data_IF_866203549816
#
_entry.id   IF_866203549816
#
_cell.length_a   1.000
_cell.length_b   1.000
_cell.length_c   1.000
_cell.angle_alpha   90.00
_cell.angle_beta   90.00
_cell.angle_gamma   90.00
#
_symmetry.space_group_name_H-M   'P 1'
#
loop_
_entity.id
_entity.type
_entity.pdbx_description
1 polymer ?
#
# COMPACT_ATOMS: atom_id res chain seq x y z
N UNK A 1 15.82 -5.25 -1.33
CA UNK A 1 16.77 -3.86 -1.96
C UNK A 1 17.54 -2.99 -0.61
N UNK A 2 17.01 -2.73 0.31
CA UNK A 2 17.93 -2.04 1.32
C UNK A 2 19.55 -2.21 1.62
N UNK A 3 19.77 -3.37 1.57
CA UNK A 3 21.28 -4.21 1.48
C UNK A 3 21.91 -3.55 0.41
N UNK A 4 21.30 -3.66 -0.77
CA UNK A 4 21.61 -3.98 -2.07
C UNK A 4 21.93 -2.39 -2.09
N UNK A 5 20.86 -1.75 -1.76
CA UNK A 5 21.73 -0.06 -1.94
C UNK A 5 22.59 0.39 -1.38
N UNK A 6 22.89 -0.50 -0.07
CA UNK A 6 23.88 0.09 1.22
C UNK A 6 25.61 -0.46 0.61
N UNK A 7 24.89 -1.65 0.22
CA UNK A 7 26.54 -2.45 -0.53
C UNK A 7 27.09 -1.79 -1.86
N UNK A 8 26.08 -1.21 -2.39
CA UNK A 8 26.47 -0.64 -3.80
C UNK A 8 26.54 1.02 -3.37
N UNK A 9 26.44 1.61 -2.38
CA UNK A 9 26.77 2.92 -2.14
C UNK A 9 28.19 2.57 -1.45
N UNK A 10 28.87 1.73 -0.11
CA UNK A 10 30.02 1.72 -0.27
C UNK A 10 30.82 1.15 -1.24
N UNK A 11 30.59 0.38 -1.80
CA UNK A 11 31.59 0.30 -3.01
C UNK A 11 31.75 0.98 -4.08
N UNK A 12 31.06 2.31 -4.15
CA UNK A 12 31.06 3.33 -5.12
C UNK A 12 31.70 4.45 -4.41
N UNK A 13 32.12 4.01 -2.83
CA UNK A 13 32.56 5.29 -2.15
C UNK A 13 31.45 6.86 -2.23
N UNK A 14 30.40 6.57 -2.17
CA UNK A 14 29.66 7.62 -2.25
C UNK A 14 28.24 7.73 -1.53
N UNK A 15 27.49 8.35 -1.06
CA UNK A 15 26.17 8.25 -1.05
C UNK A 15 25.17 7.26 -1.87
N UNK A 16 24.54 6.81 -0.96
CA UNK A 16 22.97 6.10 -2.08
C UNK A 16 22.54 6.88 -3.34
N UNK A 17 21.73 8.00 -2.65
CA UNK A 17 21.30 9.31 -3.66
C UNK A 17 22.19 10.30 -4.62
N UNK A 18 23.51 9.63 -4.19
CA UNK A 18 24.29 10.57 -5.16
C UNK A 18 24.83 9.44 -6.10
N UNK A 19 24.59 8.20 -6.04
CA UNK A 19 25.09 7.42 -6.99
C UNK A 19 23.50 7.11 -8.09
N UNK A 20 22.41 7.39 -7.31
CA UNK A 20 20.86 7.25 -8.31
C UNK A 20 21.11 8.59 -8.83
N UNK A 21 21.03 9.49 -8.40
CA UNK A 21 21.03 10.98 -8.84
C UNK A 21 22.13 10.87 -10.27
N UNK A 22 23.20 10.11 -10.12
CA UNK A 22 24.35 10.33 -11.19
C UNK A 22 24.37 9.51 -12.34
N UNK A 23 23.34 8.09 -12.04
CA UNK A 23 23.75 6.86 -12.66
C UNK A 23 21.93 7.05 -13.27
N UNK A 24 21.22 7.78 -12.93
CA UNK A 24 19.63 7.27 -12.94
C UNK A 24 18.71 8.35 -13.13
N UNK A 25 18.47 9.24 -12.44
CA UNK A 25 18.27 10.70 -12.44
C UNK A 25 18.85 11.76 -13.58
N UNK A 26 19.79 12.12 -13.38
CA UNK A 26 20.72 12.88 -14.16
C UNK A 26 20.59 12.57 -15.68
N UNK A 27 20.79 11.13 -16.34
CA UNK A 27 20.60 10.60 -17.56
C UNK A 27 19.49 10.74 -18.20
N UNK A 28 18.26 10.57 -17.24
CA UNK A 28 17.12 10.39 -17.04
C UNK A 28 15.86 11.78 -17.37
N UNK A 29 17.05 13.11 -16.79
CA UNK A 29 16.24 14.29 -16.41
C UNK A 29 15.45 14.23 -15.01
N UNK A 30 15.17 13.56 -14.40
CA UNK A 30 14.08 13.09 -13.48
C UNK A 30 14.85 14.16 -12.15
N UNK A 31 14.37 15.90 -12.68
CA UNK A 31 14.73 16.57 -11.48
C UNK A 31 14.10 16.91 -10.27
N UNK A 32 13.16 16.50 -10.48
CA UNK A 32 11.95 16.48 -9.45
C UNK A 32 12.21 15.26 -7.90
N UNK A 33 12.98 14.46 -8.25
CA UNK A 33 12.97 13.02 -7.75
C UNK A 33 14.41 12.89 -6.90
N UNK A 34 14.22 12.99 -5.46
CA UNK A 34 15.51 12.95 -4.67
C UNK A 34 15.17 12.23 -3.46
N UNK A 35 16.18 11.95 -2.59
CA UNK A 35 15.98 11.78 -0.64
C UNK A 35 16.00 12.98 0.27
N UNK A 36 16.98 13.73 -0.39
CA UNK A 36 17.13 14.84 0.42
C UNK A 36 16.41 15.98 -0.25
N UNK A 37 15.09 16.14 0.42
CA UNK A 37 14.17 17.32 -0.41
C UNK A 37 15.15 18.67 -0.03
N UNK A 38 15.30 19.41 -1.34
CA UNK A 38 15.71 20.92 -1.11
C UNK A 38 14.24 21.65 -0.24
N UNK A 39 14.46 22.75 -0.14
CA UNK A 39 13.48 23.53 0.41
C UNK A 39 12.05 24.07 -0.76
N UNK A 40 12.70 24.16 -2.50
CA UNK A 40 11.68 23.85 -3.21
C UNK A 40 10.54 22.72 -2.92
N UNK A 41 11.37 21.60 -3.22
CA UNK A 41 10.18 20.00 -2.79
C UNK A 41 9.85 19.93 -2.07
N UNK A 42 10.53 20.46 -0.49
CA UNK A 42 9.62 20.63 0.57
C UNK A 42 8.53 21.24 0.56
N UNK A 43 8.46 21.80 -0.01
CA UNK A 43 7.44 23.37 -0.09
C UNK A 43 6.09 22.53 -1.10
N UNK A 44 6.39 21.48 -1.56
CA UNK A 44 5.67 21.55 -2.60
C UNK A 44 5.29 19.76 -2.48
N UNK A 45 5.76 19.20 -0.94
CA UNK A 45 5.21 17.81 -0.91
C UNK A 45 4.10 17.43 -0.10
N UNK A 46 3.57 16.54 -1.08
CA UNK A 46 2.16 16.12 -0.68
C UNK A 46 2.52 15.77 0.88
N UNK A 47 1.72 16.04 1.77
CA UNK A 47 1.60 15.27 3.29
C UNK A 47 0.86 13.88 3.20
N UNK A 48 1.74 13.14 3.95
CA UNK A 48 1.36 11.57 4.07
C UNK A 48 0.05 11.62 5.24
N UNK A 49 -0.46 10.82 4.39
CA UNK A 49 -2.07 10.94 5.50
C UNK A 49 -2.34 9.35 6.17
N UNK A 50 -2.55 9.09 7.21
CA UNK A 50 -3.58 7.67 7.76
C UNK A 50 -4.99 7.56 7.22
N UNK A 51 -5.19 6.67 7.62
CA UNK A 51 -6.33 5.76 6.97
C UNK A 51 -7.60 6.84 7.88
N UNK A 52 -7.53 7.44 8.88
CA UNK A 52 -8.18 8.30 9.43
C UNK A 52 -8.59 10.06 8.98
N UNK A 53 -7.18 9.64 7.88
CA UNK A 53 -7.27 11.22 7.33
C UNK A 53 -6.18 12.19 8.17
N UNK A 54 -5.89 11.77 9.11
CA UNK A 54 -5.00 12.21 10.12
C UNK A 54 -3.21 12.21 9.39
N UNK A 55 -2.18 13.64 9.45
CA UNK A 55 -1.14 13.73 8.60
C UNK A 55 -0.60 12.96 9.48
N UNK A 56 0.32 12.25 8.99
CA UNK A 56 1.48 10.85 9.86
C UNK A 56 2.59 11.49 9.14
N UNK A 57 4.17 11.23 10.15
CA UNK A 57 5.67 11.13 9.83
C UNK A 57 5.77 10.49 8.35
N UNK A 58 6.65 10.94 7.67
CA UNK A 58 7.11 10.50 6.39
C UNK A 58 8.59 9.43 7.26
N UNK A 59 8.37 7.84 6.35
CA UNK A 59 9.40 7.34 6.74
C UNK A 59 11.04 8.04 6.28
N UNK A 60 11.99 7.96 7.53
CA UNK A 60 13.40 7.97 6.69
C UNK A 60 14.05 6.92 7.16
N UNK A 61 14.73 6.31 5.90
CA UNK A 61 15.43 5.21 6.00
C UNK A 61 16.85 5.26 5.68
N UNK A 62 17.40 5.93 6.22
CA UNK A 62 19.03 6.63 6.20
C UNK A 62 19.88 5.61 5.91
N UNK A 63 20.12 3.93 6.52
CA UNK A 63 20.92 3.05 6.29
C UNK A 63 19.99 2.07 4.87
N UNK A 64 18.93 1.81 5.13
CA UNK A 64 17.95 1.21 3.81
C UNK A 64 17.49 2.10 2.99
N UNK A 65 18.03 3.10 2.13
CA UNK A 65 17.46 3.74 1.33
C UNK A 65 17.22 3.30 0.04
N UNK A 66 18.22 2.35 -0.26
CA UNK A 66 17.23 1.85 -1.30
C UNK A 66 16.62 0.87 -1.45
N UNK A 67 15.50 0.71 -0.52
CA UNK A 67 14.26 0.06 0.00
C UNK A 67 12.99 1.26 -0.69
N UNK A 68 13.32 2.20 -0.51
CA UNK A 68 12.48 3.18 -0.60
C UNK A 68 12.38 4.61 -0.29
N UNK A 69 13.43 5.14 0.36
CA UNK A 69 13.64 6.51 0.29
C UNK A 69 13.44 7.47 -0.07
N UNK A 70 13.21 7.52 -2.07
CA UNK A 70 12.84 7.78 -3.13
C UNK A 70 11.85 8.73 -2.77
N UNK A 71 11.69 10.18 -3.00
CA UNK A 71 10.10 11.33 -3.51
C UNK A 71 10.08 11.34 -5.01
N UNK A 72 9.32 11.25 -5.55
CA UNK A 72 9.25 12.02 -6.92
C UNK A 72 7.95 12.46 -7.38
N UNK A 73 7.44 12.70 -8.25
CA UNK A 73 6.43 13.23 -9.07
C UNK A 73 6.08 12.29 -10.11
N UNK A 74 4.47 12.47 -10.29
CA UNK A 74 4.03 11.86 -12.10
C UNK A 74 4.81 11.44 -12.69
N UNK A 75 5.31 13.04 -13.03
CA UNK A 75 6.08 13.43 -14.17
C UNK A 75 7.48 12.81 -14.14
N UNK A 76 7.97 13.09 -13.17
CA UNK A 76 9.50 11.99 -13.21
C UNK A 76 9.33 10.67 -13.29
N UNK A 77 8.02 9.93 -12.84
CA UNK A 77 8.25 8.60 -12.47
C UNK A 77 7.77 8.51 -14.23
N UNK A 78 6.56 8.89 -14.76
CA UNK A 78 6.48 8.70 -16.19
C UNK A 78 7.63 8.94 -17.10
N UNK A 79 8.60 9.87 -16.93
CA UNK A 79 9.96 9.77 -17.59
C UNK A 79 10.58 8.23 -17.38
N UNK A 80 10.49 7.83 -16.02
CA UNK A 80 11.10 6.88 -15.83
C UNK A 80 10.56 5.52 -16.59
N UNK A 81 9.38 5.53 -16.59
CA UNK A 81 8.33 4.53 -17.14
C UNK A 81 8.61 4.53 -18.87
N UNK A 82 8.79 5.73 -18.92
CA UNK A 82 8.72 5.89 -20.77
C UNK A 82 10.78 4.93 -21.33
N UNK A 83 11.10 5.82 -20.51
CA UNK A 83 12.71 4.95 -20.61
C UNK A 83 12.72 3.30 -20.31
N UNK A 84 11.62 2.83 -19.61
CA UNK A 84 11.34 1.44 -19.46
C UNK A 84 10.63 0.80 -20.86
N UNK A 85 9.75 1.60 -20.76
CA UNK A 85 8.91 1.10 -22.07
C UNK A 85 9.18 1.21 -23.52
N UNK A 86 10.35 2.15 -24.03
CA UNK A 86 11.35 2.29 -25.12
C UNK A 86 12.83 2.47 -24.89
N UNK A 87 13.21 1.16 -24.28
CA UNK A 87 14.27 1.07 -23.82
C UNK A 87 15.45 1.19 -25.60
N UNK A 88 14.88 1.34 -26.73
CA UNK A 88 16.01 1.44 -27.38
C UNK A 88 16.43 2.90 -27.65
N UNK A 89 15.82 3.76 -27.62
CA UNK A 89 15.65 5.35 -27.79
C UNK A 89 16.47 5.94 -26.65
N UNK A 90 16.37 5.65 -24.99
CA UNK A 90 16.45 6.09 -24.03
C UNK A 90 17.91 5.98 -23.55
N UNK A 91 18.69 6.91 -22.78
CA UNK A 91 19.69 6.43 -22.18
C UNK A 91 19.58 5.41 -20.82
N UNK A 92 20.23 4.41 -20.90
CA UNK A 92 20.58 3.61 -19.71
C UNK A 92 19.27 2.32 -20.78
N UNK A 93 18.59 2.26 -21.84
CA UNK A 93 18.26 1.30 -22.44
C UNK A 93 18.62 -0.05 -22.30
N UNK A 94 19.72 -0.64 -22.60
CA UNK A 94 19.98 -2.22 -22.08
C UNK A 94 20.19 -2.34 -20.85
N UNK A 95 20.47 -1.92 -20.12
CA UNK A 95 20.26 -1.78 -18.54
C UNK A 95 18.36 -1.82 -17.69
N UNK A 96 18.10 -1.57 -18.64
CA UNK A 96 17.03 -1.56 -17.96
C UNK A 96 15.91 -2.71 -18.86
N UNK A 97 16.23 -3.27 -20.24
CA UNK A 97 15.76 -4.38 -20.28
C UNK A 97 16.18 -5.38 -19.70
N UNK A 98 17.64 -5.58 -19.08
CA UNK A 98 17.89 -6.60 -18.44
C UNK A 98 17.24 -6.70 -17.14
N UNK A 99 16.53 -5.26 -16.66
CA UNK A 99 15.74 -5.67 -15.31
C UNK A 99 14.09 -6.29 -15.43
N UNK A 100 13.82 -6.09 -16.82
CA UNK A 100 12.52 -7.06 -17.22
C UNK A 100 12.66 -8.41 -16.98
N UNK A 101 13.88 -8.87 -17.59
CA UNK A 101 13.95 -10.40 -17.73
C UNK A 101 13.54 -11.14 -16.52
N UNK A 102 13.27 -12.48 -16.92
CA UNK A 102 12.55 -13.28 -15.72
C UNK A 102 13.26 -13.92 -14.91
N UNK A 103 13.77 -13.56 -13.63
CA UNK A 103 14.68 -14.24 -12.84
C UNK A 103 14.00 -15.02 -11.62
N UNK A 104 12.73 -15.03 -11.09
CA UNK A 104 12.48 -15.99 -10.60
C UNK A 104 10.86 -16.38 -10.83
N UNK A 105 10.43 -17.64 -10.41
CA UNK A 105 8.84 -17.91 -10.59
C UNK A 105 8.46 -17.24 -9.27
N UNK A 106 6.98 -17.04 -9.06
CA UNK A 106 6.47 -17.36 -7.62
C UNK A 106 5.26 -18.41 -7.54
N UNK A 107 4.56 -18.65 -6.77
CA UNK A 107 3.82 -19.41 -6.32
C UNK A 107 2.29 -19.13 -7.21
N UNK A 108 2.09 -17.80 -7.99
CA UNK A 108 0.73 -17.41 -9.17
C UNK A 108 1.50 -17.93 -10.20
N UNK A 109 1.36 -18.93 -11.53
CA UNK A 109 1.69 -19.25 -11.76
C UNK A 109 2.41 -17.85 -13.24
N UNK A 110 1.06 -17.38 -13.31
CA UNK A 110 1.17 -15.84 -14.39
C UNK A 110 1.95 -14.80 -13.65
N UNK A 111 2.54 -15.09 -12.66
CA UNK A 111 3.71 -14.01 -12.06
C UNK A 111 4.91 -14.47 -11.31
N UNK A 112 5.94 -13.52 -12.47
CA UNK A 112 7.49 -13.87 -11.97
C UNK A 112 8.01 -12.76 -11.73
N UNK A 113 9.21 -12.63 -11.04
CA UNK A 113 9.82 -11.61 -10.65
C UNK A 113 11.21 -11.54 -11.71
N UNK A 114 11.08 -10.11 -11.61
CA UNK A 114 12.60 -9.74 -12.79
C UNK A 114 13.62 -9.19 -11.61
N UNK A 115 14.16 -8.16 -11.95
CA UNK A 115 15.24 -7.56 -10.89
C UNK A 115 14.06 -6.07 -10.26
N UNK A 116 13.78 -6.60 -9.40
CA UNK A 116 12.90 -5.32 -8.61
C UNK A 116 11.58 -4.87 -9.37
N UNK A 117 11.36 -5.96 -10.30
CA UNK A 117 10.06 -5.52 -11.27
C UNK A 117 9.35 -7.23 -10.90
N UNK A 118 7.86 -7.15 -10.96
CA UNK A 118 6.67 -7.93 -10.81
C UNK A 118 6.22 -7.67 -12.52
N UNK A 119 6.28 -8.92 -12.88
CA UNK A 119 6.11 -9.53 -14.48
C UNK A 119 4.90 -10.54 -14.68
N UNK A 120 3.69 -9.97 -14.84
CA UNK A 120 2.15 -10.42 -15.05
C UNK A 120 1.80 -10.70 -16.28
N UNK A 121 2.56 -12.45 -16.38
CA UNK A 121 1.81 -12.33 -17.35
C UNK A 121 -0.18 -13.07 -18.42
N UNK A 122 -0.20 -12.35 -19.24
CA UNK A 122 -1.92 -12.43 -19.49
C UNK A 122 -1.70 -12.90 -20.74
N UNK A 123 -2.94 -13.28 -21.20
CA UNK A 123 -3.54 -13.71 -22.89
C UNK A 123 -3.17 -12.41 -23.37
N UNK A 124 -3.81 -11.17 -23.16
CA UNK A 124 -3.27 -9.45 -23.93
C UNK A 124 -1.66 -9.57 -24.06
N UNK A 125 -1.24 -10.04 -23.44
CA UNK A 125 0.41 -9.62 -23.16
C UNK A 125 0.60 -9.77 -21.85
N UNK A 126 1.87 -8.90 -21.75
CA UNK A 126 2.78 -8.96 -20.09
C UNK A 126 2.62 -7.18 -19.62
N UNK A 127 2.46 -6.98 -18.51
CA UNK A 127 2.49 -5.98 -17.17
C UNK A 127 3.68 -6.43 -17.16
N UNK A 128 4.46 -5.50 -17.00
CA UNK A 128 5.43 -4.92 -15.90
C UNK A 128 5.64 -3.76 -14.95
N UNK A 129 5.51 -4.30 -13.58
CA UNK A 129 4.96 -3.26 -12.39
C UNK A 129 5.68 -3.10 -11.33
N UNK A 130 5.60 -2.60 -10.66
CA UNK A 130 5.64 -2.76 -8.82
C UNK A 130 5.04 -1.33 -8.59
N UNK A 131 4.54 -2.04 -6.87
CA UNK A 131 4.13 -1.05 -6.37
C UNK A 131 4.86 -0.82 -5.10
N UNK A 132 4.50 0.24 -4.20
CA UNK A 132 5.06 0.83 -3.00
C UNK A 132 4.39 1.38 -2.11
N UNK A 133 5.02 1.42 -0.44
CA UNK A 133 3.91 1.74 0.44
C UNK A 133 5.06 2.54 1.65
N UNK A 134 4.83 3.58 2.20
CA UNK A 134 5.77 4.20 3.01
C UNK A 134 4.89 4.92 4.14
N UNK A 135 5.13 5.82 5.06
CA UNK A 135 4.78 6.36 5.65
C UNK A 135 3.51 7.51 5.65
N UNK A 136 2.02 6.92 5.58
CA UNK A 136 1.15 7.57 4.74
C UNK A 136 1.15 8.02 2.97
N UNK A 137 2.16 7.04 2.39
CA UNK A 137 1.58 6.81 0.95
C UNK A 137 1.62 5.72 0.03
N UNK A 138 1.36 5.37 -0.42
CA UNK A 138 0.94 4.51 -1.99
C UNK A 138 1.37 4.87 -3.20
N UNK A 139 1.79 3.91 -3.85
CA UNK A 139 2.35 4.22 -5.10
C UNK A 139 2.27 2.74 -6.24
N UNK A 140 1.58 2.95 -7.05
CA UNK A 140 1.76 2.05 -8.39
C UNK A 140 2.45 2.78 -9.58
N UNK A 141 3.26 1.51 -10.30
CA UNK A 141 4.21 2.04 -11.40
C UNK A 141 3.99 0.36 -12.31
N UNK A 142 3.58 0.64 -13.58
CA UNK A 142 3.43 0.25 -14.23
C UNK A 142 3.26 0.03 -15.56
N UNK A 143 3.67 -0.36 -16.93
CA UNK A 143 3.55 -0.26 -18.38
C UNK A 143 3.54 -1.85 -18.88
N UNK A 144 2.63 -1.56 -20.37
CA UNK A 144 2.51 -2.83 -21.48
C UNK A 144 3.23 -2.70 -22.37
N UNK A 145 4.35 -3.42 -22.31
CA UNK A 145 5.09 -3.15 -23.64
C UNK A 145 4.70 -3.38 -25.21
N UNK A 146 3.60 -4.22 -25.34
CA UNK A 146 2.75 -4.50 -26.89
C UNK A 146 2.46 -3.14 -26.78
N UNK A 147 1.51 -2.79 -26.08
CA UNK A 147 0.08 -1.64 -26.27
C UNK A 147 1.35 -0.32 -26.13
N UNK A 148 1.97 -0.09 -25.69
CA UNK A 148 3.06 1.19 -25.41
C UNK A 148 2.26 1.67 -24.48
N UNK A 149 1.64 1.06 -23.56
CA UNK A 149 1.30 2.00 -22.18
C UNK A 149 1.75 2.07 -20.81
N UNK A 150 2.12 3.11 -20.25
CA UNK A 150 2.84 3.35 -18.73
C UNK A 150 1.82 3.76 -18.27
N UNK A 151 1.53 3.72 -16.82
CA UNK A 151 1.17 4.11 -15.93
C UNK A 151 1.66 4.66 -14.42
N UNK A 152 0.96 5.90 -13.91
CA UNK A 152 1.76 6.24 -12.61
C UNK A 152 0.71 6.30 -11.86
N UNK A 153 0.49 5.46 -10.70
CA UNK A 153 -0.85 6.15 -9.60
C UNK A 153 0.44 6.72 -8.49
N UNK A 154 -0.13 7.76 -7.57
CA UNK A 154 0.65 8.06 -6.52
C UNK A 154 -0.56 8.80 -4.90
N UNK A 155 -0.24 8.45 -4.60
CA UNK A 155 -1.15 8.16 -3.46
C UNK A 155 -0.74 8.79 -1.76
N UNK A 156 -0.96 9.96 -1.18
CA UNK A 156 -0.87 9.94 -0.03
C UNK A 156 -1.63 10.21 1.22
N UNK A 157 -2.46 8.83 0.93
CA UNK A 157 -3.02 8.39 1.79
C UNK A 157 -2.56 6.30 2.17
N UNK A 158 -2.13 6.09 3.04
CA UNK A 158 -0.97 4.95 3.37
C UNK A 158 -1.80 4.22 3.65
N UNK A 159 -3.52 4.27 3.49
CA UNK A 159 -4.13 2.88 4.16
C UNK A 159 -5.00 2.73 2.41
N UNK A 160 -4.85 3.34 1.39
CA UNK A 160 -5.57 3.17 0.42
C UNK A 160 -4.43 2.11 -0.44
N UNK A 161 -5.49 1.13 -1.06
CA UNK A 161 -4.74 -0.03 -2.40
C UNK A 161 -4.98 1.20 -3.55
N UNK A 162 -4.24 1.42 -4.44
CA UNK A 162 -3.95 2.05 -5.98
C UNK A 162 -3.55 0.61 -6.83
N UNK A 163 -3.11 0.05 -6.63
CA UNK A 163 -2.92 -1.03 -7.61
C UNK A 163 -4.13 -1.80 -8.57
N UNK A 164 -5.44 -1.76 -7.68
CA UNK A 164 -6.59 -1.77 -8.87
C UNK A 164 -6.61 -0.59 -10.14
N UNK A 165 -6.31 0.56 -9.42
CA UNK A 165 -6.71 1.51 -10.22
C UNK A 165 -5.36 1.86 -11.31
N UNK A 166 -3.82 1.43 -10.81
CA UNK A 166 -2.78 0.94 -11.83
C UNK A 166 -3.27 0.05 -12.70
N UNK A 167 -3.96 -0.92 -12.50
CA UNK A 167 -4.25 -2.27 -13.45
C UNK A 167 -5.07 -1.95 -14.23
N UNK A 168 -6.47 -1.20 -14.32
CA UNK A 168 -7.84 -1.04 -14.62
C UNK A 168 -6.93 0.63 -15.57
N UNK A 169 -6.30 1.19 -15.37
CA UNK A 169 -5.44 2.25 -16.54
C UNK A 169 -4.62 1.74 -17.64
N UNK A 170 -3.82 0.66 -17.33
CA UNK A 170 -3.24 -0.47 -18.26
C UNK A 170 -4.14 -1.33 -19.05
N UNK A 171 -5.43 -1.82 -18.24
CA UNK A 171 -5.99 -2.87 -19.15
C UNK A 171 -7.41 -2.72 -18.14
N UNK A 172 -8.63 -2.32 -18.37
CA UNK A 172 -9.95 -2.01 -18.42
C UNK A 172 -10.61 -3.68 -17.60
N UNK A 173 -10.37 -4.71 -18.49
CA UNK A 173 -10.40 -5.75 -17.82
C UNK A 173 -10.45 -6.33 -16.43
N UNK A 174 -9.20 -5.57 -15.61
CA UNK A 174 -9.12 -5.37 -14.28
C UNK A 174 -10.27 -4.67 -13.54
N UNK A 175 -10.74 -5.01 -12.24
CA UNK A 175 -12.10 -4.52 -11.86
C UNK A 175 -11.80 -3.43 -10.99
N UNK A 176 -12.57 -2.14 -11.09
CA UNK A 176 -11.59 -1.41 -9.95
C UNK A 176 -12.15 -1.96 -8.60
N UNK A 177 -11.94 -1.43 -7.67
CA UNK A 177 -12.24 -1.74 -5.89
C UNK A 177 -13.32 -0.80 -5.38
N UNK A 178 -14.29 -1.03 -5.11
CA UNK A 178 -15.41 0.00 -4.20
C UNK A 178 -14.56 1.10 -3.73
N UNK A 179 -14.58 2.41 -3.62
CA UNK A 179 -14.23 3.13 -2.76
C UNK A 179 -14.55 2.82 -1.50
N UNK A 180 -13.44 3.12 0.02
CA UNK A 180 -13.33 2.77 0.89
C UNK A 180 -14.68 3.28 1.62
N UNK A 181 -15.86 2.85 2.20
CA UNK A 181 -17.25 3.06 3.25
C UNK A 181 -16.31 4.31 4.10
N UNK A 182 -16.50 5.34 4.00
CA UNK A 182 -16.15 6.97 5.01
C UNK A 182 -17.32 6.59 6.37
N UNK A 183 -16.48 5.71 7.51
CA UNK A 183 -17.57 5.71 8.71
C UNK A 183 -17.13 6.38 9.60
N UNK A 184 -18.63 7.38 9.80
CA UNK A 184 -18.72 8.66 11.07
C UNK A 184 -18.62 7.95 12.16
N UNK A 185 -18.00 8.63 13.35
CA UNK A 185 -17.76 7.96 14.77
C UNK A 185 -19.27 8.54 15.78
N UNK A 186 -19.81 8.39 16.46
CA UNK A 186 -20.80 8.26 16.92
C UNK A 186 -21.06 8.43 18.37
N UNK A 187 -21.14 9.30 19.22
CA UNK A 187 -21.47 8.90 20.94
C UNK A 187 -22.40 8.01 20.85
N UNK A 188 -22.06 6.59 21.87
CA UNK A 188 -22.93 5.47 22.36
C UNK A 188 -22.76 5.84 23.50
N UNK A 189 -24.43 5.28 24.05
CA UNK A 189 -24.59 5.44 25.71
C UNK A 189 -23.31 4.42 26.40
N UNK A 190 -23.09 4.43 27.64
CA UNK A 190 -22.18 3.31 27.86
C UNK A 190 -22.93 2.61 28.72
N UNK A 191 -23.82 2.46 28.81
CA UNK A 191 -24.93 0.91 29.74
C UNK A 191 -25.28 0.23 27.70
N UNK A 192 -25.12 0.52 26.68
CA UNK A 192 -25.14 0.32 25.67
C UNK A 192 -23.78 -0.73 25.02
N UNK A 193 -22.72 0.37 25.21
CA UNK A 193 -21.56 -0.40 25.29
C UNK A 193 -21.20 -1.82 26.16
N UNK A 194 -21.73 -1.82 27.69
CA UNK A 194 -21.35 -2.56 28.75
C UNK A 194 -22.34 -4.14 27.75
N UNK A 195 -23.33 -3.59 27.04
CA UNK A 195 -23.82 -5.32 26.64
C UNK A 195 -23.22 -5.95 25.47
N UNK A 196 -22.13 -5.32 24.94
CA UNK A 196 -20.83 -6.03 23.97
C UNK A 196 -19.92 -6.52 24.44
N UNK A 197 -19.49 -6.37 25.54
CA UNK A 197 -18.59 -6.89 26.34
C UNK A 197 -18.95 -8.08 26.68
N UNK A 198 -18.03 -8.97 26.07
CA UNK A 198 -17.49 -11.02 25.73
C UNK A 198 -17.15 -11.06 24.92
N UNK A 199 -17.04 -12.66 25.20
CA UNK A 199 -16.63 -13.46 23.90
C UNK A 199 -17.32 -13.96 22.92
N UNK A 200 -17.08 -14.27 21.50
CA UNK A 200 -18.02 -14.48 20.60
C UNK A 200 -17.24 -15.22 19.90
N UNK A 201 -17.98 -16.59 19.50
CA UNK A 201 -17.59 -17.74 18.55
C UNK A 201 -17.92 -17.71 17.55
N UNK A 202 -16.77 -17.21 16.25
CA UNK A 202 -17.38 -17.30 15.18
C UNK A 202 -17.06 -18.41 14.04
N UNK A 203 -16.09 -18.86 14.59
CA UNK A 203 -15.81 -20.75 14.19
C UNK A 203 -15.47 -21.32 15.42
N UNK A 204 -14.71 -22.84 15.24
CA UNK A 204 -14.21 -23.39 16.43
C UNK A 204 -12.71 -22.60 16.68
N UNK A 205 -12.30 -22.20 16.18
CA UNK A 205 -11.34 -21.59 16.37
C UNK A 205 -10.40 -20.38 16.14
N UNK A 206 -11.69 -19.71 15.96
CA UNK A 206 -11.90 -18.20 15.85
C UNK A 206 -12.85 -17.39 16.79
N UNK A 207 -12.27 -17.12 17.55
CA UNK A 207 -13.22 -15.48 18.66
C UNK A 207 -12.85 -14.55 18.67
N UNK A 208 -13.88 -13.55 18.76
CA UNK A 208 -13.44 -12.05 18.76
C UNK A 208 -14.01 -12.03 20.45
N UNK A 209 -12.99 -11.48 21.61
CA UNK A 209 -12.82 -10.70 22.40
C UNK A 209 -13.09 -9.46 22.43
N UNK A 210 -14.22 -8.80 23.15
CA UNK A 210 -14.84 -7.52 22.92
C UNK A 210 -14.73 -7.05 24.80
N UNK A 211 -13.64 -5.97 24.77
CA UNK A 211 -13.08 -5.50 26.25
C UNK A 211 -13.52 -3.77 26.12
N UNK A 212 -13.94 -3.88 27.29
CA UNK A 212 -13.96 -1.82 27.28
C UNK A 212 -13.32 -1.55 28.31
N UNK A 213 -12.52 0.04 27.92
CA UNK A 213 -11.94 0.76 28.40
C UNK A 213 -12.29 2.04 28.20
N UNK A 214 -12.93 3.21 29.65
CA UNK A 214 -13.40 3.85 29.70
C UNK A 214 -14.75 4.05 28.37
N UNK A 215 -14.81 4.82 27.78
CA UNK A 215 -15.60 5.32 26.94
C UNK A 215 -15.42 4.28 25.43
N UNK A 216 -14.53 3.40 25.05
CA UNK A 216 -14.10 2.70 23.90
C UNK A 216 -14.62 1.34 24.14
N UNK A 217 -14.56 0.79 23.39
CA UNK A 217 -14.35 -0.82 22.88
C UNK A 217 -13.54 -1.24 22.39
N UNK A 218 -12.86 -2.21 22.66
CA UNK A 218 -12.00 -2.86 21.98
C UNK A 218 -12.29 -4.52 21.51
N UNK A 219 -11.82 -4.47 20.13
CA UNK A 219 -11.57 -5.79 19.66
C UNK A 219 -10.88 -6.91 19.46
N UNK A 220 -10.25 -7.79 20.06
CA UNK A 220 -9.38 -8.72 19.80
C UNK A 220 -9.45 -10.16 19.03
N UNK A 221 -9.24 -10.53 17.88
CA UNK A 221 -9.11 -11.56 17.30
C UNK A 221 -8.45 -12.40 17.35
N UNK A 222 -8.76 -13.56 17.83
CA UNK A 222 -7.28 -14.89 18.22
C UNK A 222 -6.01 -14.56 17.57
N UNK A 223 -4.68 -14.39 18.09
CA UNK A 223 -3.55 -14.11 17.28
C UNK A 223 -3.32 -13.27 17.11
N UNK A 224 -4.17 -12.15 17.07
CA UNK A 224 -3.92 -10.81 16.35
C UNK A 224 -4.03 -9.69 17.57
N UNK A 225 -3.43 -8.25 17.21
CA UNK A 225 -3.57 -7.68 18.51
C UNK A 225 -4.65 -7.53 18.81
N UNK A 226 -5.17 -6.01 19.42
CA UNK A 226 -6.07 -5.62 20.69
C UNK A 226 -6.11 -4.23 19.36
N UNK A 227 -7.33 -4.32 18.89
CA UNK A 227 -7.81 -2.78 18.03
C UNK A 227 -8.82 -2.15 19.03
N UNK A 228 -8.77 -0.80 19.02
CA UNK A 228 -10.02 0.30 19.62
C UNK A 228 -10.79 0.11 18.45
N UNK A 229 -12.13 -0.51 18.96
CA UNK A 229 -13.20 -0.22 17.75
C UNK A 229 -14.33 0.94 18.15
N UNK A 230 -14.32 1.59 16.61
CA UNK A 230 -15.26 2.83 17.06
C UNK A 230 -17.07 2.73 16.60
N UNK A 231 -17.69 3.84 17.26
CA UNK A 231 -19.10 3.09 17.14
C UNK A 231 -19.83 4.01 15.77
N UNK A 232 -20.19 3.73 14.89
CA UNK A 232 -21.04 4.18 13.84
C UNK A 232 -22.64 4.43 14.28
N UNK A 233 -23.09 3.87 15.03
CA UNK A 233 -24.15 3.53 15.84
C UNK A 233 -24.58 2.80 17.18
N UNK A 234 -25.47 2.68 17.71
CA UNK A 234 -25.65 1.49 18.85
C UNK A 234 -25.18 0.49 18.46
N UNK A 235 -24.95 -0.17 17.13
CA UNK A 235 -24.71 -1.49 17.55
C UNK A 235 -24.26 -2.04 15.93
N UNK A 236 -23.70 -1.11 15.54
CA UNK A 236 -22.70 -1.64 14.43
C UNK A 236 -21.29 -0.40 14.57
N UNK A 237 -20.26 -0.93 14.82
CA UNK A 237 -18.87 -0.33 14.83
C UNK A 237 -17.76 -0.61 13.80
N UNK A 238 -16.92 -0.17 13.53
CA UNK A 238 -15.85 -0.34 12.63
C UNK A 238 -14.28 -0.18 13.36
N UNK A 239 -13.33 -0.44 12.56
CA UNK A 239 -11.89 -0.55 12.71
C UNK A 239 -11.59 0.88 11.84
N UNK A 240 -10.36 1.39 12.55
CA UNK A 240 -9.78 2.43 11.80
C UNK A 240 -8.29 1.94 11.52
N UNK A 241 -7.86 0.48 11.80
CA UNK A 241 -6.78 0.09 11.68
C UNK A 241 -6.89 -0.97 10.34
N UNK A 242 -8.24 -1.46 10.35
CA UNK A 242 -8.56 -2.64 8.98
C UNK A 242 -9.72 -2.20 9.06
N UNK A 243 -9.73 -2.65 7.30
CA UNK A 243 -11.47 -2.62 6.94
C UNK A 243 -12.22 -3.68 7.33
N UNK A 244 -12.71 -3.49 8.37
CA UNK A 244 -14.07 -4.53 8.61
C UNK A 244 -14.28 -3.76 9.70
N UNK A 245 -15.89 -3.94 9.98
CA UNK A 245 -16.95 -3.62 10.98
C UNK A 245 -17.23 -4.88 11.41
N UNK A 246 -18.23 -4.60 12.76
CA UNK A 246 -18.64 -5.16 13.84
C UNK A 246 -20.33 -5.03 13.93
N UNK A 247 -21.14 -5.64 13.90
CA UNK A 247 -22.75 -5.47 13.83
C UNK A 247 -23.04 -6.12 14.78
N UNK A 248 -23.40 -5.88 15.77
CA UNK A 248 -23.89 -6.50 17.28
C UNK A 248 -25.37 -6.76 16.80
N UNK A 249 -25.35 -7.82 17.63
CA UNK A 249 -27.08 -8.65 17.33
C UNK A 249 -27.56 -8.88 18.73
N UNK A 250 -29.03 -9.33 19.45
CA UNK A 250 -28.98 -9.90 20.46
C UNK A 250 -28.35 -11.54 21.00
N UNK A 251 -27.93 -11.49 20.27
CA UNK A 251 -27.21 -13.26 20.52
C UNK A 251 -25.93 -13.09 20.24
N UNK A 252 -25.43 -12.02 19.45
CA UNK A 252 -23.91 -12.36 18.77
C UNK A 252 -23.17 -11.43 18.29
N UNK A 253 -22.67 -11.40 17.42
CA UNK A 253 -22.25 -10.40 16.61
C UNK A 253 -21.52 -10.50 15.12
N UNK A 254 -21.47 -9.80 14.01
CA UNK A 254 -21.33 -10.18 12.60
C UNK A 254 -20.33 -9.56 12.39
N UNK A 255 -19.42 -10.00 11.91
CA UNK A 255 -17.97 -9.52 11.34
C UNK A 255 -18.17 -9.34 9.86
N UNK A 256 -18.08 -7.63 9.32
CA UNK A 256 -18.14 -7.54 8.21
C UNK A 256 -16.74 -7.66 7.46
N UNK A 257 -16.17 -7.87 6.93
CA UNK A 257 -14.26 -7.91 6.47
C UNK A 257 -14.51 -8.61 4.59
N UNK A 258 -14.02 -7.95 3.74
CA UNK A 258 -13.22 -8.44 3.03
C UNK A 258 -14.49 -8.90 1.90
N UNK A 259 -15.93 -8.36 1.70
CA UNK A 259 -16.94 -8.62 1.35
C UNK A 259 -17.76 -10.25 2.10
N UNK A 260 -17.31 -10.30 2.59
CA UNK A 260 -17.57 -11.68 3.91
C UNK A 260 -18.02 -10.75 4.68
N UNK A 261 -19.47 -11.92 5.49
CA UNK A 261 -20.35 -11.36 6.62
C UNK A 261 -20.06 -12.94 7.42
N UNK A 262 -19.52 -12.70 8.57
CA UNK A 262 -18.71 -14.27 9.24
C UNK A 262 -19.97 -13.72 11.30
N UNK A 263 -21.03 -14.57 10.59
CA UNK A 263 -21.81 -14.08 11.88
C UNK A 263 -21.07 -15.00 13.57
N UNK A 264 -21.08 -14.86 14.52
CA UNK A 264 -20.40 -15.29 15.65
C UNK A 264 -21.59 -15.28 17.15
N UNK A 265 -21.77 -15.85 17.63
CA UNK A 265 -22.38 -16.33 18.93
C UNK A 265 -21.71 -15.82 20.19
N UNK A 266 -22.59 -15.30 20.95
CA UNK A 266 -21.89 -14.73 22.03
C UNK A 266 -21.90 -15.62 23.11
N UNK A 267 -20.80 -16.46 23.75
CA UNK A 267 -20.20 -17.11 24.54
C UNK A 267 -19.81 -17.17 25.95
N UNK A 268 -19.99 -15.70 25.96
CA UNK A 268 -19.05 -15.49 27.53
C UNK A 268 -19.82 -13.84 27.41
#
# INVERSE_FOLDING_TARGET
>A
MGLLGHALALKAGTSYEQLVTRRILTPLQMKETAITLTPALRARLALGHGGDGHVVPNWDLPTLAGAGALRSTAADMLTFLVANLDSTRAPLSRTLQQTHGERHATDNPNLKIGLAWHILSRPAGTIVWHNGGTGGYRSFIGFDPARHVAVVVLCNNGNENVDDIGFHLLDETFPLSPPRQRHTEVAVDSLILQRYVGEYELAPTFHIVITREAAHLFAQATAQPRFAIFAESDSTFFLKAVDAQLTFRADGLVLHQNGQHVPGRKVQ
#
